data_IF_621097218619
#
_entry.id   IF_621097218619
#
_cell.length_a   1.000
_cell.length_b   1.000
_cell.length_c   1.000
_cell.angle_alpha   90.00
_cell.angle_beta   90.00
_cell.angle_gamma   90.00
#
_symmetry.space_group_name_H-M   'P 1'
#
loop_
_entity.id
_entity.type
_entity.pdbx_description
1 polymer ?
#
# COMPACT_ATOMS: atom_id res chain seq x y z
N UNK A 1 -39.37 -9.12 19.12
CA UNK A 1 -38.25 -9.95 18.83
C UNK A 1 -36.84 -8.92 17.88
N UNK A 2 -35.91 -8.79 18.62
CA UNK A 2 -35.09 -7.63 17.57
C UNK A 2 -34.61 -8.39 16.44
N UNK A 3 -34.89 -8.00 15.57
CA UNK A 3 -34.20 -8.64 14.17
C UNK A 3 -32.68 -7.83 14.32
N UNK A 4 -31.98 -8.82 14.15
CA UNK A 4 -30.63 -8.52 13.90
C UNK A 4 -30.40 -7.82 12.70
N UNK A 5 -30.54 -6.76 11.88
CA UNK A 5 -29.47 -6.14 10.71
C UNK A 5 -28.21 -6.61 10.53
N UNK A 6 -28.11 -7.16 9.36
CA UNK A 6 -26.48 -7.43 8.71
C UNK A 6 -25.83 -5.93 9.11
N UNK A 7 -25.01 -5.60 9.40
CA UNK A 7 -23.84 -4.33 9.45
C UNK A 7 -24.02 -3.88 7.82
N UNK A 8 -24.19 -2.78 7.35
CA UNK A 8 -23.89 -2.15 6.05
C UNK A 8 -22.67 -2.07 5.84
N UNK A 9 -22.91 -2.29 4.12
CA UNK A 9 -21.28 -2.57 3.96
C UNK A 9 -20.76 -1.08 4.06
N UNK A 10 -19.86 -0.41 4.51
CA UNK A 10 -19.12 0.68 4.57
C UNK A 10 -18.07 1.19 4.06
N UNK A 11 -18.25 1.43 2.74
CA UNK A 11 -17.13 1.56 1.50
C UNK A 11 -16.13 2.64 1.54
N UNK A 12 -15.33 2.08 1.06
CA UNK A 12 -14.03 3.46 1.11
C UNK A 12 -14.64 4.77 0.38
N UNK A 13 -14.22 5.98 0.82
CA UNK A 13 -13.98 7.04 0.17
C UNK A 13 -12.76 8.17 -0.06
N UNK A 14 -12.53 8.57 -0.85
CA UNK A 14 -11.15 9.45 -1.67
C UNK A 14 -11.56 10.46 -0.06
N UNK A 15 -12.25 10.76 0.67
CA UNK A 15 -12.35 11.72 1.69
C UNK A 15 -11.79 10.91 3.22
N UNK A 16 -12.14 9.34 3.26
CA UNK A 16 -11.71 9.12 4.21
C UNK A 16 -10.30 8.55 4.09
N UNK A 17 -9.54 8.30 2.75
CA UNK A 17 -8.13 7.98 2.30
C UNK A 17 -7.07 9.65 2.56
N UNK A 18 -8.11 10.63 2.51
CA UNK A 18 -7.28 11.88 2.55
C UNK A 18 -7.10 12.13 4.00
N UNK A 19 -7.82 11.71 4.31
CA UNK A 19 -7.96 12.06 6.14
C UNK A 19 -6.98 11.00 6.87
N UNK A 20 -6.58 9.77 5.79
CA UNK A 20 -5.74 9.15 6.99
C UNK A 20 -4.56 8.55 5.87
N UNK A 21 -3.52 9.26 6.01
CA UNK A 21 -2.73 8.59 5.33
C UNK A 21 -1.84 7.03 5.40
N UNK A 22 -2.11 6.67 6.84
CA UNK A 22 -1.89 5.24 6.92
C UNK A 22 -3.11 4.54 5.94
N UNK A 23 -4.06 4.86 6.29
CA UNK A 23 -5.27 4.05 5.38
C UNK A 23 -5.23 3.76 3.94
N UNK A 24 -4.43 5.25 3.57
CA UNK A 24 -4.20 5.51 1.89
C UNK A 24 -3.49 4.47 1.63
N UNK A 25 -2.54 4.44 1.69
CA UNK A 25 -1.13 3.70 1.65
C UNK A 25 -1.84 2.16 2.03
N UNK A 26 -2.45 1.77 2.74
CA UNK A 26 -2.57 0.36 3.20
C UNK A 26 -4.04 -0.14 2.24
N UNK A 27 -4.54 0.72 2.12
CA UNK A 27 -5.52 0.54 0.59
C UNK A 27 -4.48 0.07 -0.67
N UNK A 28 -3.79 1.33 -1.28
CA UNK A 28 -2.33 0.66 -2.33
C UNK A 28 -2.14 -0.42 -2.24
N UNK A 29 -1.46 -0.61 -0.56
CA UNK A 29 -0.70 -2.25 -0.38
C UNK A 29 -1.77 -3.19 -0.90
N UNK A 30 -2.81 -3.42 -0.16
CA UNK A 30 -4.05 -4.34 -0.30
C UNK A 30 -4.18 -4.82 -1.75
N UNK A 31 -4.23 -3.28 -2.58
CA UNK A 31 -4.49 -3.44 -4.21
C UNK A 31 -3.73 -4.33 -4.91
N UNK A 32 -2.41 -3.80 -4.29
CA UNK A 32 -1.13 -4.98 -4.93
C UNK A 32 -1.16 -6.19 -4.88
N UNK A 33 -1.33 -6.56 -3.17
CA UNK A 33 -1.67 -7.88 -2.63
C UNK A 33 -2.50 -8.67 -3.92
N UNK A 34 -3.37 -8.26 -3.67
CA UNK A 34 -4.89 -9.00 -5.06
C UNK A 34 -5.17 -9.08 -6.06
N UNK A 35 -4.55 -7.49 -6.44
CA UNK A 35 -5.09 -7.07 -8.18
C UNK A 35 -3.93 -7.14 -8.92
N UNK A 36 -2.38 -6.76 -8.56
CA UNK A 36 -1.11 -6.31 -9.38
C UNK A 36 -0.56 -8.06 -9.67
N UNK A 37 -0.23 -7.67 -11.22
CA UNK A 37 0.44 -8.17 -11.98
C UNK A 37 1.65 -8.62 -11.26
N UNK A 38 2.68 -8.23 -11.10
CA UNK A 38 3.98 -8.01 -10.26
C UNK A 38 3.77 -9.17 -8.92
N UNK A 39 4.40 -10.30 -9.11
CA UNK A 39 4.10 -11.12 -8.30
C UNK A 39 4.96 -11.10 -7.12
N UNK A 40 5.41 -10.04 -7.15
CA UNK A 40 6.72 -10.25 -5.93
C UNK A 40 6.02 -9.08 -5.08
N UNK A 41 4.83 -8.46 -5.35
CA UNK A 41 3.76 -8.33 -4.07
C UNK A 41 3.59 -9.05 -3.29
N UNK A 42 3.67 -10.22 -3.66
CA UNK A 42 2.92 -11.62 -2.53
C UNK A 42 3.98 -11.25 -1.18
N UNK A 43 5.18 -10.67 -1.60
CA UNK A 43 5.93 -10.72 -0.29
C UNK A 43 5.68 -10.24 1.19
N UNK A 44 4.71 -9.29 0.66
CA UNK A 44 4.02 -8.38 1.75
C UNK A 44 3.19 -8.85 2.01
N UNK A 45 2.53 -9.94 1.96
CA UNK A 45 1.35 -10.55 1.54
C UNK A 45 0.49 -11.33 3.59
N UNK A 46 1.96 -11.20 4.51
CA UNK A 46 1.72 -11.79 5.67
C UNK A 46 1.35 -10.53 6.59
N UNK A 47 -0.34 -10.38 6.51
CA UNK A 47 -0.55 -9.26 7.28
C UNK A 47 -0.84 -9.15 8.78
N UNK A 48 -0.21 -10.65 9.48
CA UNK A 48 -0.21 -10.97 10.85
C UNK A 48 1.78 -9.82 11.15
N UNK A 49 2.37 -10.22 10.20
CA UNK A 49 3.94 -9.40 10.30
C UNK A 49 3.76 -7.44 10.28
N UNK A 50 3.07 -7.54 9.17
CA UNK A 50 2.52 -6.40 8.85
C UNK A 50 3.53 -5.62 7.94
N UNK A 51 3.36 -4.18 7.87
CA UNK A 51 3.92 -3.04 6.90
C UNK A 51 4.87 -2.39 7.91
N UNK A 52 6.23 -1.79 6.97
CA UNK A 52 6.55 -0.84 7.49
C UNK A 52 6.82 0.45 6.14
N UNK A 53 6.34 1.36 6.28
CA UNK A 53 6.22 2.63 4.99
C UNK A 53 7.05 3.16 5.36
N UNK A 54 8.02 2.87 4.50
CA UNK A 54 8.91 4.27 4.19
C UNK A 54 8.76 5.79 3.58
N UNK A 55 8.39 6.73 3.99
CA UNK A 55 7.86 7.70 2.95
C UNK A 55 8.92 8.47 2.85
N UNK A 56 9.17 9.10 1.75
CA UNK A 56 10.29 9.80 1.01
C UNK A 56 9.88 11.14 -0.14
N UNK A 57 10.04 12.20 0.45
CA UNK A 57 8.77 13.30 -0.46
C UNK A 57 9.68 13.01 -1.95
N UNK A 58 9.11 13.18 -3.05
CA UNK A 58 9.83 13.21 -4.73
C UNK A 58 8.84 14.61 -5.12
N UNK A 59 9.20 15.00 -6.72
CA UNK A 59 8.75 15.68 -7.34
C UNK A 59 7.44 15.47 -7.70
N UNK A 60 6.48 16.30 -7.09
CA UNK A 60 4.94 16.31 -7.40
C UNK A 60 4.21 14.89 -6.45
N UNK A 61 5.26 14.36 -5.50
CA UNK A 61 4.46 13.37 -4.79
C UNK A 61 5.39 12.51 -3.93
N UNK A 62 4.90 11.42 -3.35
CA UNK A 62 5.64 10.99 -2.18
C UNK A 62 5.94 9.49 -2.85
N UNK A 63 7.51 9.06 -2.47
CA UNK A 63 7.10 7.62 -2.56
C UNK A 63 7.94 6.93 -1.27
N UNK A 64 6.70 5.35 -1.37
CA UNK A 64 7.17 4.82 -0.41
C UNK A 64 7.61 3.30 -0.42
N UNK A 65 8.91 3.06 0.23
CA UNK A 65 8.81 1.60 0.27
C UNK A 65 8.03 0.99 1.49
N UNK A 66 8.35 -0.38 1.04
CA UNK A 66 7.24 -1.34 1.46
C UNK A 66 7.46 -2.50 2.09
N UNK A 67 8.36 -2.20 3.66
CA UNK A 67 8.88 -3.50 3.73
C UNK A 67 7.71 -4.24 4.54
N UNK A 68 8.44 -5.78 4.55
CA UNK A 68 7.27 -6.78 4.73
C UNK A 68 7.19 -7.25 6.17
N UNK A 69 7.74 -6.30 7.10
CA UNK A 69 7.55 -6.47 8.51
C UNK A 69 7.18 -5.15 9.45
N UNK A 70 5.83 -4.60 10.10
CA UNK A 70 6.08 -3.51 10.61
C UNK A 70 7.19 -3.13 11.75
N UNK A 71 8.12 -4.09 12.39
CA UNK A 71 9.09 -4.34 13.11
C UNK A 71 10.47 -4.11 12.64
N UNK A 72 10.41 -4.47 11.34
CA UNK A 72 11.49 -4.44 10.47
C UNK A 72 13.13 -3.56 10.92
N UNK A 73 14.62 -3.91 11.02
CA UNK A 73 15.34 -3.24 11.66
C UNK A 73 16.12 -2.92 10.41
N UNK A 74 16.84 -1.81 11.19
CA UNK A 74 17.62 -1.16 9.64
C UNK A 74 18.72 -2.09 9.31
N UNK A 75 19.40 -3.03 10.48
CA UNK A 75 19.80 -4.06 9.48
C UNK A 75 19.64 -5.50 8.96
N UNK A 76 18.29 -5.65 8.77
CA UNK A 76 17.44 -6.37 8.30
C UNK A 76 17.04 -5.82 6.90
N UNK A 77 17.58 -4.56 6.45
CA UNK A 77 16.76 -3.54 5.23
C UNK A 77 17.96 -3.76 4.31
N UNK A 78 18.43 -5.35 3.98
CA UNK A 78 19.60 -5.43 2.85
C UNK A 78 19.11 -5.43 1.61
N UNK A 79 18.07 -5.65 0.98
CA UNK A 79 17.39 -5.77 -0.32
C UNK A 79 16.46 -4.78 -0.13
N UNK A 80 16.40 -4.29 -1.75
CA UNK A 80 15.71 -3.57 -2.14
C UNK A 80 13.58 -3.96 -1.80
N UNK A 81 13.29 -2.93 -1.27
CA UNK A 81 11.52 -3.81 -0.87
C UNK A 81 11.05 -3.32 -1.99
N UNK A 82 9.85 -3.87 -2.57
CA UNK A 82 9.26 -3.33 -3.60
C UNK A 82 8.39 -1.78 -2.97
N UNK A 83 8.01 -1.19 -3.64
CA UNK A 83 7.54 0.09 -3.31
C UNK A 83 6.41 0.93 -4.58
N UNK A 84 6.00 1.61 -3.78
CA UNK A 84 4.69 2.72 -4.95
C UNK A 84 5.10 4.24 -4.86
N UNK A 85 5.07 4.79 -5.87
CA UNK A 85 4.99 6.73 -6.30
C UNK A 85 3.77 6.99 -5.91
N UNK A 86 3.06 7.77 -5.34
CA UNK A 86 1.94 8.55 -4.82
C UNK A 86 1.46 9.74 -5.64
N UNK A 87 1.60 10.24 -6.68
CA UNK A 87 1.50 11.49 -7.37
C UNK A 87 0.39 12.40 -6.40
N UNK A 88 0.86 13.93 -6.11
CA UNK A 88 -0.16 14.44 -5.76
C UNK A 88 -1.78 14.45 -6.16
N UNK A 89 -1.84 14.07 -7.76
CA UNK A 89 -3.18 13.55 -8.18
C UNK A 89 -3.97 12.78 -8.10
N UNK A 90 -2.80 11.78 -7.17
CA UNK A 90 -3.66 10.11 -6.72
C UNK A 90 -3.31 9.17 -7.76
N UNK A 91 -2.32 9.93 -8.60
CA UNK A 91 -1.50 8.37 -9.91
C UNK A 91 -0.59 7.53 -8.69
N UNK A 92 -0.98 6.16 -8.70
CA UNK A 92 -0.37 5.17 -7.75
C UNK A 92 0.63 4.65 -9.49
N UNK A 93 2.09 4.53 -9.07
CA UNK A 93 2.52 3.54 -9.99
C UNK A 93 3.32 2.67 -8.83
N UNK A 94 3.34 0.84 -9.31
CA UNK A 94 3.49 0.14 -8.46
C UNK A 94 5.58 -0.08 -9.22
N UNK A 95 6.36 -0.50 -8.22
CA UNK A 95 7.43 -1.13 -8.55
C UNK A 95 8.02 -1.84 -7.59
N UNK A 96 8.55 -2.84 -8.57
CA UNK A 96 9.46 -4.14 -8.08
C UNK A 96 11.11 -4.51 -8.83
N UNK A 97 11.70 -4.43 -7.98
CA UNK A 97 12.91 -4.81 -8.08
C UNK A 97 12.88 -6.05 -8.90
N UNK A 98 13.75 -6.67 -9.82
CA UNK A 98 13.65 -8.42 -10.55
C UNK A 98 15.24 -8.37 -9.94
N UNK A 99 15.78 -9.28 -9.60
CA UNK A 99 17.12 -9.84 -8.83
C UNK A 99 17.09 -10.89 -9.66
N UNK A 100 18.63 -11.14 -10.42
CA UNK A 100 19.10 -12.07 -11.49
C UNK A 100 18.28 -11.93 -12.67
N UNK A 101 17.58 -10.78 -13.07
CA UNK A 101 17.13 -10.24 -14.31
C UNK A 101 18.03 -9.23 -14.91
N UNK A 102 18.16 -9.15 -16.51
CA UNK A 102 18.76 -7.80 -17.14
C UNK A 102 17.96 -7.00 -17.70
N UNK A 103 16.41 -7.42 -17.00
CA UNK A 103 15.24 -6.99 -17.49
C UNK A 103 15.13 -5.37 -16.19
N UNK A 104 14.54 -4.37 -16.45
CA UNK A 104 14.09 -2.69 -16.08
C UNK A 104 13.80 -3.69 -14.96
N UNK A 105 13.21 -2.64 -14.17
CA UNK A 105 11.98 -2.86 -13.07
C UNK A 105 10.42 -3.08 -13.21
N UNK A 106 10.23 -4.01 -12.98
CA UNK A 106 8.65 -3.71 -13.36
C UNK A 106 7.38 -2.77 -12.66
N UNK A 107 6.97 -2.05 -13.73
CA UNK A 107 5.70 -1.22 -13.03
C UNK A 107 4.52 -1.25 -13.80
N UNK A 108 3.71 -0.78 -12.58
CA UNK A 108 2.15 -0.74 -12.79
C UNK A 108 1.48 0.11 -12.69
N UNK A 109 0.86 0.86 -13.38
CA UNK A 109 0.11 2.12 -12.95
C UNK A 109 -1.07 2.14 -12.81
N UNK A 110 -1.77 2.96 -11.41
CA UNK A 110 -3.35 3.03 -11.42
C UNK A 110 -3.20 4.31 -10.56
N UNK A 111 -4.81 4.44 -10.34
CA UNK A 111 -4.75 5.59 -9.41
C UNK A 111 -5.70 5.62 -8.32
N UNK A 112 -5.82 6.24 -7.33
CA UNK A 112 -6.77 5.80 -6.04
C UNK A 112 -7.90 6.08 -6.74
N UNK A 113 -8.74 6.34 -7.74
CA UNK A 113 -10.27 6.11 -7.51
C UNK A 113 -10.48 4.97 -7.92
N UNK A 114 -9.56 4.47 -8.89
CA UNK A 114 -9.75 3.11 -9.76
C UNK A 114 -9.31 2.10 -8.37
N UNK A 115 -8.55 2.28 -7.54
CA UNK A 115 -8.16 1.81 -6.78
C UNK A 115 -9.12 1.33 -5.11
N UNK A 116 -9.83 2.25 -5.00
CA UNK A 116 -11.30 2.52 -3.99
C UNK A 116 -12.43 1.80 -4.97
N UNK A 117 -12.24 2.06 -6.11
CA UNK A 117 -13.66 0.83 -6.67
C UNK A 117 -13.70 -0.23 -7.06
N UNK A 118 -12.39 -0.68 -7.04
CA UNK A 118 -11.88 -1.97 -7.13
C UNK A 118 -11.80 -2.83 -5.52
N UNK A 119 -11.70 -1.73 -4.43
CA UNK A 119 -11.60 -2.94 -3.05
C UNK A 119 -13.48 -2.83 -2.77
N UNK A 120 -13.96 -1.60 -3.03
CA UNK A 120 -15.35 -1.41 -2.87
C UNK A 120 -15.85 -3.14 -3.22
N UNK A 121 -15.40 -3.29 -4.76
CA UNK A 121 -16.25 -3.98 -5.86
C UNK A 121 -15.71 -5.35 -5.08
N UNK A 122 -14.88 -5.51 -3.96
CA UNK A 122 -14.38 -7.19 -3.42
C UNK A 122 -15.06 -6.86 -2.02
N UNK A 123 -15.75 -6.10 -1.35
CA UNK A 123 -15.82 -6.09 -0.16
C UNK A 123 -14.88 -6.02 0.55
N UNK A 124 -13.81 -5.15 0.45
CA UNK A 124 -12.72 -5.58 0.95
C UNK A 124 -12.59 -4.04 2.27
N UNK A 125 -13.22 -3.40 2.42
CA UNK A 125 -12.77 -2.02 2.88
C UNK A 125 -12.77 -2.31 4.71
N UNK A 126 -13.29 -3.55 5.42
CA UNK A 126 -12.84 -3.55 6.79
C UNK A 126 -11.55 -4.61 6.39
N UNK A 127 -11.34 -5.12 6.11
CA UNK A 127 -10.10 -5.65 6.22
C UNK A 127 -8.65 -5.03 5.43
N UNK A 128 -9.20 -3.71 4.85
CA UNK A 128 -8.21 -2.46 4.58
C UNK A 128 -7.76 -1.48 5.86
N UNK A 129 -9.09 -1.28 6.77
CA UNK A 129 -8.89 -1.23 7.90
C UNK A 129 -8.62 -2.00 8.91
N UNK A 130 -8.52 -3.21 8.73
CA UNK A 130 -7.74 -3.71 10.28
C UNK A 130 -6.34 -3.76 9.64
N UNK A 131 -5.46 -3.65 8.21
CA UNK A 131 -4.12 -3.71 8.52
C UNK A 131 -3.71 -2.36 9.19
N UNK A 132 -4.56 -1.08 9.64
CA UNK A 132 -3.82 -0.49 10.18
C UNK A 132 -3.12 -0.58 11.56
N UNK A 133 -3.46 -1.45 12.17
CA UNK A 133 -2.90 -1.42 13.70
C UNK A 133 -1.17 -2.71 13.52
N UNK A 134 -1.33 -2.84 12.23
CA UNK A 134 0.09 -3.32 11.57
C UNK A 134 0.95 -2.28 10.43
N UNK A 135 0.65 -1.77 10.84
CA UNK A 135 1.05 -0.55 9.69
C UNK A 135 1.59 0.88 10.13
N UNK A 136 3.29 0.75 10.04
CA UNK A 136 3.99 1.74 10.46
C UNK A 136 4.45 2.57 9.56
N UNK A 137 4.20 3.97 9.08
CA UNK A 137 4.82 5.07 8.42
C UNK A 137 6.01 5.35 9.17
N UNK A 138 7.21 5.49 8.82
CA UNK A 138 8.52 6.13 8.82
C UNK A 138 8.57 7.15 7.94
N UNK A 139 8.29 8.35 8.04
CA UNK A 139 8.81 9.65 7.06
C UNK A 139 9.97 10.26 6.88
N UNK A 140 10.64 10.25 6.03
CA UNK A 140 11.66 11.32 6.20
C UNK A 140 11.39 12.53 5.37
N UNK A 141 12.43 13.32 5.45
CA UNK A 141 12.10 14.75 5.23
C UNK A 141 12.74 15.06 3.45
N UNK A 142 13.86 14.02 3.39
CA UNK A 142 15.15 14.30 2.09
C UNK A 142 14.87 13.11 1.28
N UNK A 143 14.83 13.87 0.12
CA UNK A 143 14.08 12.39 -0.98
C UNK A 143 15.18 11.43 -1.10
N UNK A 144 14.62 10.33 -1.63
CA UNK A 144 15.59 9.16 -1.47
C UNK A 144 16.68 9.26 -2.59
N UNK A 145 17.95 9.25 -2.09
CA UNK A 145 19.13 9.31 -3.17
C UNK A 145 19.40 7.49 -3.63
#
# INVERSE_FOLDING_TARGET
TTVKTKPKYRSLTRAELNRSPKLKYCSIVYYAIKHSKIQRWQEVSNFDLGWQLEQYPITDGTKVLVWPDMDIKKGAKLVQPNWFALSNTGNVTYHSFVVHSFRDDMTESTDLDAIIKQLNTDHAAMKVRHMLPNALIVAHKNTAN
#
